data_IF_972581299396
#
_entry.id   IF_972581299396
#
_cell.length_a   1.000
_cell.length_b   1.000
_cell.length_c   1.000
_cell.angle_alpha   90.00
_cell.angle_beta   90.00
_cell.angle_gamma   90.00
#
_symmetry.space_group_name_H-M   'P 1'
#
loop_
_entity.id
_entity.type
_entity.pdbx_description
1 polymer ?
#
# COMPACT_ATOMS: atom_id res chain seq x y z
N UNK A 1 30.71 29.38 6.92
CA UNK A 1 29.45 29.84 6.38
C UNK A 1 28.55 28.38 6.00
N UNK A 2 27.76 28.13 7.03
CA UNK A 2 26.77 26.90 6.91
C UNK A 2 25.38 26.94 6.07
N UNK A 3 25.70 26.12 4.88
CA UNK A 3 24.34 26.05 3.74
C UNK A 3 23.49 25.55 4.46
N UNK A 4 22.33 26.21 4.40
CA UNK A 4 20.74 25.28 5.41
C UNK A 4 20.40 24.33 4.61
N UNK A 5 20.55 23.41 4.83
CA UNK A 5 19.98 21.90 5.07
C UNK A 5 18.15 22.57 5.34
N UNK A 6 17.90 22.09 3.69
CA UNK A 6 16.36 22.57 3.83
C UNK A 6 15.53 21.02 3.86
N UNK A 7 15.47 20.74 5.16
CA UNK A 7 14.36 19.81 5.60
C UNK A 7 12.92 19.83 4.79
N UNK A 8 12.77 19.30 3.64
CA UNK A 8 11.99 18.62 2.74
C UNK A 8 10.96 18.22 3.92
N UNK A 9 9.91 18.63 4.15
CA UNK A 9 9.11 18.06 5.03
C UNK A 9 7.59 17.16 4.06
N UNK A 10 7.61 15.84 4.36
CA UNK A 10 6.91 15.23 3.32
C UNK A 10 5.50 15.58 4.00
N UNK A 11 4.96 16.88 4.75
CA UNK A 11 3.90 16.87 5.46
C UNK A 11 3.22 18.10 4.35
N UNK A 12 3.59 18.37 2.99
CA UNK A 12 2.99 19.28 2.41
C UNK A 12 2.97 18.48 0.87
N UNK A 13 1.78 18.02 0.63
CA UNK A 13 0.83 17.62 -0.07
C UNK A 13 -0.69 17.36 0.71
N UNK A 14 -0.87 18.61 1.60
CA UNK A 14 -2.41 19.19 1.86
C UNK A 14 -2.54 19.97 0.83
N UNK A 15 -3.69 20.00 0.16
CA UNK A 15 -4.96 20.85 -0.73
C UNK A 15 -4.31 21.50 -1.84
N UNK A 16 -4.43 21.06 -3.13
CA UNK A 16 -4.97 21.65 -4.02
C UNK A 16 -5.76 20.63 -5.08
N UNK A 17 -6.91 20.67 -5.24
CA UNK A 17 -7.81 21.27 -6.31
C UNK A 17 -8.86 20.88 -6.25
N UNK A 18 -9.71 21.64 -5.87
CA UNK A 18 -11.27 21.52 -5.99
C UNK A 18 -11.68 21.99 -7.51
N UNK A 19 -12.33 21.53 -8.28
CA UNK A 19 -12.70 22.02 -9.28
C UNK A 19 -12.54 21.29 -10.37
N UNK A 20 -13.19 20.33 -11.32
CA UNK A 20 -13.59 20.40 -12.44
C UNK A 20 -15.04 19.60 -12.77
N UNK A 21 -16.12 19.87 -13.08
CA UNK A 21 -17.13 19.97 -13.05
C UNK A 21 -17.34 18.30 -13.87
N UNK A 22 -18.45 17.78 -13.68
CA UNK A 22 -19.47 16.82 -14.14
C UNK A 22 -19.53 17.03 -15.07
N UNK A 23 -19.88 16.62 -17.07
CA UNK A 23 -20.84 16.33 -17.86
C UNK A 23 -20.96 14.84 -18.17
N UNK A 24 -22.29 15.21 -17.81
CA UNK A 24 -23.27 13.84 -17.83
C UNK A 24 -23.67 14.19 -19.37
N UNK A 25 -23.59 13.23 -20.67
CA UNK A 25 -24.73 13.19 -21.62
C UNK A 25 -25.79 12.87 -21.37
N UNK A 26 -27.32 13.56 -22.16
CA UNK A 26 -27.96 12.67 -21.59
C UNK A 26 -28.68 11.72 -22.43
N UNK A 27 -29.46 10.15 -21.99
CA UNK A 27 -30.93 9.80 -22.62
C UNK A 27 -30.77 9.06 -23.58
N UNK A 28 -30.81 7.84 -23.30
CA UNK A 28 -31.87 7.14 -23.98
C UNK A 28 -32.86 6.11 -23.06
N UNK A 29 -34.22 6.93 -23.37
CA UNK A 29 -35.52 5.73 -22.97
C UNK A 29 -35.36 4.75 -23.58
N UNK A 30 -36.28 3.58 -22.79
CA UNK A 30 -36.42 2.17 -24.07
C UNK A 30 -37.47 1.06 -22.62
N UNK A 31 -38.21 1.18 -22.24
CA UNK A 31 -39.16 -0.23 -22.10
C UNK A 31 -38.77 -1.50 -21.48
N UNK A 32 -39.67 -1.27 -20.02
CA UNK A 32 -39.99 -2.24 -19.48
C UNK A 32 -40.54 -3.57 -20.53
N UNK A 33 -40.88 -4.97 -19.63
CA UNK A 33 -41.58 -6.05 -19.53
C UNK A 33 -41.03 -7.15 -19.16
N UNK A 34 -41.09 -7.94 -18.15
CA UNK A 34 -41.26 -8.83 -18.23
C UNK A 34 -41.14 -9.51 -16.28
N UNK A 35 -42.19 -9.72 -16.42
CA UNK A 35 -42.93 -10.09 -14.84
C UNK A 35 -42.17 -11.82 -14.91
N UNK A 36 -41.69 -11.98 -13.71
CA UNK A 36 -41.31 -13.99 -14.18
C UNK A 36 -40.71 -14.38 -13.16
N UNK A 37 -41.30 -14.97 -11.98
CA UNK A 37 -40.59 -15.89 -11.37
C UNK A 37 -40.22 -15.76 -10.33
N UNK A 38 -40.38 -15.52 -9.10
CA UNK A 38 -39.87 -15.35 -7.52
C UNK A 38 -39.72 -16.70 -7.36
N UNK A 39 -37.91 -16.90 -7.88
CA UNK A 39 -37.62 -18.45 -6.93
C UNK A 39 -36.34 -18.19 -6.09
N UNK A 40 -37.41 -18.41 -4.61
CA UNK A 40 -36.68 -18.59 -3.44
C UNK A 40 -36.49 -19.98 -3.49
N UNK A 41 -34.88 -19.94 -4.12
CA UNK A 41 -33.97 -21.20 -3.85
C UNK A 41 -32.57 -21.26 -3.97
N UNK A 42 -32.42 -19.93 -3.62
CA UNK A 42 -30.63 -19.90 -3.54
C UNK A 42 -30.40 -20.34 -2.21
N UNK A 43 -29.71 -21.95 -2.02
CA UNK A 43 -29.50 -21.96 -1.01
C UNK A 43 -28.22 -21.64 -0.65
N UNK A 44 -27.95 -21.08 0.73
CA UNK A 44 -27.09 -20.07 1.48
C UNK A 44 -25.52 -21.25 1.61
N UNK A 45 -25.39 -22.27 0.71
CA UNK A 45 -24.60 -23.32 0.47
C UNK A 45 -23.49 -23.11 -1.00
N UNK A 46 -23.97 -21.91 -1.33
CA UNK A 46 -23.35 -21.82 -2.79
C UNK A 46 -22.59 -20.23 -2.54
N UNK A 47 -22.94 -19.71 -1.17
CA UNK A 47 -21.71 -19.00 -0.83
C UNK A 47 -20.40 -19.54 -0.99
N UNK A 48 -20.00 -19.32 -2.80
CA UNK A 48 -18.15 -19.68 -2.91
C UNK A 48 -17.84 -19.35 -2.16
N UNK A 49 -17.00 -20.11 -1.51
CA UNK A 49 -16.04 -19.41 -0.27
C UNK A 49 -14.95 -19.10 -0.98
N UNK A 50 -14.77 -18.48 -0.84
CA UNK A 50 -13.40 -17.25 -2.25
C UNK A 50 -12.27 -17.90 -1.12
N UNK A 51 -11.41 -17.97 -1.84
CA UNK A 51 -10.15 -18.24 -0.62
C UNK A 51 -10.01 -17.24 -0.27
N UNK A 52 -9.10 -17.25 1.46
CA UNK A 52 -8.78 -16.23 1.96
C UNK A 52 -8.22 -15.11 1.03
N UNK A 53 -8.26 -13.75 1.69
CA UNK A 53 -7.28 -13.07 0.76
C UNK A 53 -5.98 -13.63 1.59
N UNK A 54 -5.01 -12.70 1.48
CA UNK A 54 -3.34 -12.55 1.93
C UNK A 54 -3.57 -11.83 3.11
N UNK A 55 -4.21 -10.64 3.48
CA UNK A 55 -4.83 -9.95 4.63
C UNK A 55 -5.47 -11.07 5.36
N UNK A 56 -6.30 -11.43 5.12
CA UNK A 56 -6.86 -12.53 5.97
C UNK A 56 -6.14 -13.65 6.65
N UNK A 57 -5.01 -14.48 5.35
CA UNK A 57 -4.24 -15.61 5.72
C UNK A 57 -3.00 -15.21 6.84
N UNK A 58 -2.67 -13.79 6.86
CA UNK A 58 -1.84 -13.65 7.70
C UNK A 58 -1.94 -12.93 8.96
N UNK A 59 -3.10 -12.97 9.50
CA UNK A 59 -3.87 -12.68 10.29
C UNK A 59 -4.03 -10.79 10.67
N UNK A 60 -4.57 -9.99 9.36
CA UNK A 60 -4.89 -8.97 9.34
C UNK A 60 -3.94 -7.84 9.65
N UNK A 61 -4.70 -6.80 9.76
CA UNK A 61 -3.69 -5.47 10.33
C UNK A 61 -2.24 -5.62 11.01
N UNK A 62 -2.30 -6.10 11.77
CA UNK A 62 -1.56 -6.50 12.79
C UNK A 62 0.12 -6.97 12.62
N UNK A 63 0.14 -8.12 11.56
CA UNK A 63 0.75 -8.30 10.86
C UNK A 63 1.92 -7.63 9.97
N UNK A 64 0.94 -6.49 8.92
CA UNK A 64 1.26 -5.59 8.31
C UNK A 64 1.75 -4.30 9.59
N UNK A 65 1.58 -4.02 10.34
CA UNK A 65 2.09 -3.38 11.40
C UNK A 65 3.47 -3.53 11.96
N UNK A 66 3.18 -4.82 12.13
CA UNK A 66 4.83 -5.44 12.88
C UNK A 66 5.58 -5.55 11.66
N UNK A 67 5.46 -5.41 10.43
CA UNK A 67 6.36 -5.72 9.28
C UNK A 67 6.61 -4.57 9.12
N UNK A 68 6.15 -3.24 8.63
CA UNK A 68 6.16 -2.20 8.67
C UNK A 68 7.29 -1.08 9.75
N UNK A 69 6.86 -1.48 11.10
CA UNK A 69 7.08 -1.09 12.17
C UNK A 69 8.66 -1.75 12.05
N UNK A 70 8.91 -3.34 11.96
CA UNK A 70 10.67 -3.88 12.10
C UNK A 70 11.33 -2.80 10.79
N UNK A 71 10.47 -2.75 9.80
CA UNK A 71 11.14 -2.02 8.53
C UNK A 71 11.86 -0.54 8.74
N UNK A 72 10.69 0.07 9.13
CA UNK A 72 11.05 1.62 9.86
C UNK A 72 12.25 1.77 10.90
N UNK A 73 11.99 0.88 11.82
CA UNK A 73 13.42 0.43 12.59
C UNK A 73 14.93 0.33 12.07
N UNK A 74 14.61 0.12 10.81
CA UNK A 74 16.40 -0.40 9.66
C UNK A 74 15.96 1.04 9.32
N UNK A 75 15.21 1.47 8.73
CA UNK A 75 15.66 2.91 8.03
C UNK A 75 15.87 4.07 9.08
N UNK A 76 15.66 3.79 10.14
CA UNK A 76 15.97 5.17 11.34
C UNK A 76 17.68 4.80 11.21
N UNK A 77 18.21 3.58 11.33
CA UNK A 77 19.66 3.73 11.04
C UNK A 77 20.40 3.90 9.82
N UNK A 78 19.74 3.83 9.17
CA UNK A 78 19.99 3.89 7.45
C UNK A 78 20.73 5.54 6.78
N UNK A 79 21.54 5.53 6.48
CA UNK A 79 22.49 6.78 6.33
C UNK A 79 21.91 7.25 4.89
N UNK A 80 21.42 6.24 4.10
CA UNK A 80 21.05 6.82 3.07
C UNK A 80 19.28 6.46 2.71
N UNK A 81 18.62 6.04 3.44
CA UNK A 81 17.50 6.07 3.50
C UNK A 81 16.75 7.18 4.64
N UNK A 82 17.36 7.46 5.60
CA UNK A 82 16.43 8.28 6.59
C UNK A 82 16.36 10.06 5.95
N UNK A 83 17.71 10.45 5.17
CA UNK A 83 17.58 11.74 4.62
C UNK A 83 15.97 11.68 4.20
N UNK A 84 15.59 10.55 3.53
CA UNK A 84 14.20 10.73 2.35
C UNK A 84 12.80 10.88 3.33
N UNK A 85 12.96 10.66 4.47
CA UNK A 85 12.06 10.80 5.97
C UNK A 85 11.75 11.34 6.42
N UNK A 86 10.33 12.31 7.20
CA UNK A 86 10.29 13.38 7.87
C UNK A 86 11.02 12.76 9.42
N UNK A 87 10.87 13.79 10.12
CA UNK A 87 11.51 13.70 11.15
C UNK A 87 10.78 12.65 12.08
N UNK A 88 9.54 12.63 12.46
CA UNK A 88 8.68 12.02 13.04
C UNK A 88 7.77 10.48 12.01
N UNK A 89 8.55 9.43 12.19
CA UNK A 89 7.53 8.52 10.99
C UNK A 89 6.93 8.01 11.23
N UNK A 90 6.09 8.03 12.30
CA UNK A 90 4.55 7.45 12.68
C UNK A 90 4.02 7.64 11.41
N UNK A 91 3.71 8.46 11.18
CA UNK A 91 2.76 8.89 10.05
C UNK A 91 3.11 7.92 8.67
N UNK A 92 4.61 7.75 8.60
CA UNK A 92 4.84 6.96 7.26
C UNK A 92 4.88 5.48 7.48
N UNK A 93 4.60 5.12 9.13
CA UNK A 93 4.31 3.58 9.73
C UNK A 93 3.00 3.12 8.96
N UNK A 94 1.80 4.38 9.75
CA UNK A 94 0.67 4.08 9.34
C UNK A 94 0.09 3.30 7.88
N UNK A 95 0.98 4.97 6.81
CA UNK A 95 0.38 5.00 6.02
C UNK A 95 1.19 3.99 4.87
N UNK A 96 2.18 3.24 5.11
CA UNK A 96 2.77 2.15 4.37
C UNK A 96 1.68 1.09 4.97
N UNK A 97 1.80 0.54 6.26
CA UNK A 97 0.86 -0.55 6.46
C UNK A 97 -0.53 -0.32 6.54
N UNK A 98 -1.00 0.55 6.40
CA UNK A 98 -2.88 0.88 5.95
C UNK A 98 -2.85 0.25 4.51
N UNK A 99 -1.90 1.03 3.58
CA UNK A 99 -1.56 0.95 2.08
C UNK A 99 -0.98 -0.83 1.70
N UNK A 100 -0.29 -1.46 2.30
CA UNK A 100 0.08 -2.60 2.12
C UNK A 100 -1.32 -3.77 2.52
N UNK A 101 -1.93 -3.49 3.65
CA UNK A 101 -2.83 -4.30 4.43
C UNK A 101 -4.21 -4.11 3.19
N UNK A 102 -4.70 -2.69 2.73
CA UNK A 102 -5.36 -2.77 2.20
C UNK A 102 -4.92 -3.20 0.37
N UNK A 103 -3.99 -3.52 -0.12
CA UNK A 103 -2.96 -3.62 -1.02
C UNK A 103 -3.78 -5.95 -1.16
N UNK A 104 -3.55 -6.17 0.07
CA UNK A 104 -3.37 -7.51 -0.06
C UNK A 104 -4.83 -8.17 0.97
N UNK A 105 -5.98 -7.17 0.24
CA UNK A 105 -7.18 -7.83 0.83
C UNK A 105 -7.84 -7.28 1.89
N UNK A 106 -7.15 -6.29 2.52
CA UNK A 106 -7.85 -5.60 3.77
C UNK A 106 -8.78 -4.99 3.27
N UNK A 107 -9.47 -4.03 4.68
CA UNK A 107 -9.97 -2.42 4.03
C UNK A 107 -9.84 -1.56 3.55
N UNK A 108 -10.56 -0.83 3.02
CA UNK A 108 -10.24 0.30 2.10
C UNK A 108 -9.78 1.71 2.46
N UNK A 109 -9.41 1.59 3.95
CA UNK A 109 -9.23 2.40 4.80
C UNK A 109 -8.62 3.50 3.92
N UNK A 110 -7.23 3.01 3.72
CA UNK A 110 -6.13 3.95 3.22
C UNK A 110 -6.88 4.81 1.96
N UNK A 111 -7.48 4.25 0.63
CA UNK A 111 -7.95 4.56 0.02
C UNK A 111 -9.40 5.64 0.66
N UNK A 112 -10.49 5.72 1.43
CA UNK A 112 -11.42 6.34 1.91
C UNK A 112 -10.43 7.27 2.43
N UNK A 113 -9.01 7.67 3.20
CA UNK A 113 -8.34 8.70 4.04
C UNK A 113 -7.93 9.40 2.61
N UNK A 114 -7.01 8.83 2.21
CA UNK A 114 -5.85 9.48 1.22
C UNK A 114 -6.31 9.19 -0.46
N UNK A 115 -7.55 9.08 -1.09
CA UNK A 115 -7.86 8.27 -2.62
C UNK A 115 -6.80 7.37 -3.14
N UNK A 116 -6.85 7.44 -4.23
CA UNK A 116 -5.99 6.71 -4.83
C UNK A 116 -4.84 6.77 -4.47
N UNK A 117 -3.55 5.64 -4.34
CA UNK A 117 -2.54 5.79 -3.73
C UNK A 117 -1.48 6.43 -5.03
N UNK A 118 -1.55 6.06 -6.36
CA UNK A 118 -0.47 7.04 -7.47
C UNK A 118 0.69 7.47 -6.42
N UNK A 119 1.27 6.10 -6.58
CA UNK A 119 2.58 5.54 -5.73
C UNK A 119 3.75 6.65 -6.81
N UNK A 120 3.66 6.74 -7.94
CA UNK A 120 4.83 7.50 -8.86
C UNK A 120 4.76 8.72 -8.56
N UNK A 121 3.70 9.44 -8.29
CA UNK A 121 3.30 10.81 -8.26
C UNK A 121 3.87 10.89 -7.02
N UNK A 122 3.17 10.51 -5.91
CA UNK A 122 3.91 10.76 -4.40
C UNK A 122 5.16 10.39 -4.23
N UNK A 123 5.91 9.96 -5.14
CA UNK A 123 7.62 9.46 -5.00
C UNK A 123 8.25 10.46 -5.91
N UNK A 124 7.55 11.29 -7.10
CA UNK A 124 8.32 12.55 -7.81
C UNK A 124 9.22 13.21 -7.04
N UNK A 125 8.92 13.47 -5.72
CA UNK A 125 9.97 15.04 -5.17
C UNK A 125 11.11 14.43 -4.45
N UNK A 126 11.16 12.80 -4.76
CA UNK A 126 12.24 12.41 -4.06
C UNK A 126 12.85 11.84 -5.18
N UNK A 127 14.58 11.87 -5.01
CA UNK A 127 15.93 11.51 -5.50
C UNK A 127 15.91 9.73 -5.49
N UNK A 128 15.40 9.15 -6.41
CA UNK A 128 15.37 7.59 -6.01
C UNK A 128 16.00 6.96 -7.38
N UNK A 129 17.21 6.44 -6.83
CA UNK A 129 17.93 6.17 -7.78
C UNK A 129 18.17 4.29 -7.13
N UNK A 130 18.75 3.47 -7.88
CA UNK A 130 19.13 2.17 -7.63
C UNK A 130 19.45 1.80 -6.43
N UNK A 131 20.47 2.83 -5.86
CA UNK A 131 21.05 3.26 -4.41
C UNK A 131 19.96 2.82 -3.14
N UNK A 132 19.07 4.16 -3.61
CA UNK A 132 17.70 3.95 -2.64
C UNK A 132 17.00 2.36 -2.90
N UNK A 133 16.58 2.49 -3.95
CA UNK A 133 16.04 1.41 -4.37
C UNK A 133 16.67 -0.07 -3.68
N UNK A 134 17.93 -0.86 -3.81
CA UNK A 134 18.35 -1.39 -3.23
C UNK A 134 18.49 -1.12 -1.68
N UNK A 135 18.60 -0.46 -0.60
CA UNK A 135 18.54 -0.13 0.43
C UNK A 135 17.74 -0.46 1.07
N UNK A 136 16.21 0.06 0.14
CA UNK A 136 14.71 -0.36 0.47
C UNK A 136 14.50 -1.66 0.60
N UNK A 137 14.69 -1.75 -0.58
CA UNK A 137 14.43 -3.62 -0.39
C UNK A 137 15.09 -4.63 0.23
N UNK A 138 16.75 -4.73 0.73
CA UNK A 138 17.13 -4.87 1.65
C UNK A 138 16.68 -4.82 3.27
N UNK A 139 16.43 -3.54 3.82
CA UNK A 139 15.00 -3.82 4.42
C UNK A 139 14.28 -4.46 4.62
N UNK A 140 13.14 -4.57 3.44
CA UNK A 140 11.96 -5.03 3.42
C UNK A 140 12.16 -6.82 3.40
N UNK A 141 13.17 -6.75 2.59
CA UNK A 141 13.39 -8.21 2.31
C UNK A 141 13.41 -8.70 3.85
N UNK A 142 14.56 -8.18 4.92
CA UNK A 142 14.66 -8.48 6.29
C UNK A 142 13.72 -8.50 7.44
N UNK A 143 12.90 -7.35 6.83
CA UNK A 143 11.55 -7.28 8.19
C UNK A 143 10.87 -8.66 7.35
N UNK A 144 10.71 -8.87 6.05
CA UNK A 144 9.72 -10.01 5.65
C UNK A 144 9.90 -11.37 6.55
N UNK A 145 11.41 -11.66 6.40
CA UNK A 145 11.88 -12.98 6.67
C UNK A 145 11.97 -13.27 7.90
N UNK A 146 11.37 -12.63 9.18
CA UNK A 146 11.39 -12.82 10.18
C UNK A 146 9.66 -12.73 10.70
N UNK A 147 9.26 -11.99 9.46
CA UNK A 147 7.77 -11.81 9.82
C UNK A 147 6.91 -13.38 10.80
N UNK A 148 5.89 -13.09 11.21
CA UNK A 148 5.44 -14.51 12.09
C UNK A 148 3.89 -14.08 11.61
N UNK A 149 3.20 -15.97 12.22
CA UNK A 149 1.98 -15.31 11.67
C UNK A 149 1.12 -14.91 13.42
N UNK A 150 0.23 -14.54 13.87
CA UNK A 150 -0.27 -14.23 15.26
C UNK A 150 0.29 -15.43 16.19
N UNK A 151 0.17 -16.63 15.57
CA UNK A 151 0.11 -17.54 16.68
C UNK A 151 1.62 -18.01 16.78
N UNK A 152 2.43 -17.16 16.59
CA UNK A 152 3.90 -17.85 16.45
C UNK A 152 4.85 -18.21 15.26
N UNK A 153 3.66 -18.59 14.32
CA UNK A 153 4.29 -19.56 12.97
C UNK A 153 4.76 -18.66 12.10
N UNK A 154 5.56 -19.52 11.00
CA UNK A 154 6.31 -19.14 9.69
C UNK A 154 5.40 -18.15 9.17
N UNK A 155 5.76 -17.47 8.07
CA UNK A 155 4.55 -16.96 7.04
C UNK A 155 4.92 -17.82 5.42
N UNK A 156 3.92 -18.26 5.50
CA UNK A 156 3.56 -19.36 3.98
C UNK A 156 4.59 -19.03 3.36
N UNK A 157 5.39 -20.11 2.27
CA UNK A 157 6.64 -19.62 1.25
C UNK A 157 5.80 -18.62 0.34
N UNK A 158 4.86 -19.10 -0.17
CA UNK A 158 4.15 -18.75 -1.06
C UNK A 158 3.54 -17.10 -1.21
N UNK A 159 2.71 -17.17 0.05
CA UNK A 159 2.97 -16.35 0.19
C UNK A 159 4.12 -14.78 0.50
N UNK A 160 5.00 -15.23 1.12
CA UNK A 160 6.26 -14.77 1.60
C UNK A 160 6.75 -14.22 -0.16
N UNK A 161 6.71 -15.48 -0.81
CA UNK A 161 7.31 -14.94 -2.70
C UNK A 161 6.69 -13.89 -2.86
N UNK A 162 5.12 -14.00 -3.09
CA UNK A 162 4.53 -12.99 -4.02
C UNK A 162 4.84 -11.45 -2.81
N UNK A 163 4.80 -11.04 -1.83
CA UNK A 163 5.35 -10.15 -0.96
C UNK A 163 6.55 -9.96 -1.72
N UNK A 164 7.43 -10.30 -1.56
CA UNK A 164 8.91 -10.22 -2.31
C UNK A 164 8.74 -9.55 -4.11
N UNK A 165 8.17 -9.83 -4.73
CA UNK A 165 7.77 -10.03 -6.07
C UNK A 165 7.08 -8.96 -6.19
N UNK A 166 5.76 -8.28 -5.86
CA UNK A 166 5.30 -6.75 -5.44
C UNK A 166 6.06 -6.09 -4.88
N UNK A 167 7.12 -6.05 -3.81
CA UNK A 167 7.81 -5.10 -3.20
C UNK A 167 8.63 -4.59 -4.15
N UNK A 168 9.23 -5.63 -4.89
CA UNK A 168 10.56 -5.35 -6.01
C UNK A 168 10.14 -5.09 -7.09
N UNK A 169 8.98 -5.61 -7.71
CA UNK A 169 8.45 -4.48 -8.71
C UNK A 169 7.76 -3.19 -8.64
N UNK A 170 7.34 -2.79 -7.63
CA UNK A 170 6.70 -1.37 -7.01
C UNK A 170 8.48 -0.87 -6.80
N UNK A 171 8.82 -1.14 -5.99
CA UNK A 171 10.50 -0.45 -5.80
C UNK A 171 11.14 -0.26 -7.28
N UNK A 172 11.20 -0.69 -7.74
CA UNK A 172 11.97 -0.58 -8.67
C UNK A 172 11.14 0.61 -10.26
N UNK A 173 9.16 0.52 -10.08
CA UNK A 173 9.28 1.37 -10.68
C UNK A 173 9.17 2.69 -10.35
N UNK A 174 9.49 3.13 -9.00
CA UNK A 174 9.94 4.05 -8.43
C UNK A 174 10.98 4.90 -8.49
N UNK A 175 11.77 4.18 -9.12
CA UNK A 175 13.40 5.04 -9.76
C UNK A 175 13.14 5.75 -10.94
N UNK A 176 13.33 6.91 -10.17
CA UNK A 176 13.11 8.15 -11.14
C UNK A 176 14.76 8.99 -11.55
N UNK A 177 15.25 8.15 -11.03
CA UNK A 177 16.76 8.94 -11.05
C UNK A 177 17.80 8.17 -12.01
N UNK A 178 18.30 8.35 -12.68
CA UNK A 178 19.70 7.42 -13.47
C UNK A 178 20.62 6.93 -13.34
N UNK A 179 21.34 6.16 -13.01
CA UNK A 179 22.46 5.35 -12.04
C UNK A 179 23.71 6.48 -12.57
#
# INVERSE_FOLDING_TARGET
MPGAAHALSLSAVTDADTSEPSENPPGSEGSAWGAGGLTLGGSLADAVQQPPTVYAAVGGQRFFDDLVDRFYDAVESDPLLRPMYPGDLTPSRQRLAGFLAQYWGGPADYSAERGHPRLRMRHMPFAIGPAQRDAWMRHMVASLSVAQLPDGSPLDPDIAQAMFAHFDNAATHLINQPS
#
